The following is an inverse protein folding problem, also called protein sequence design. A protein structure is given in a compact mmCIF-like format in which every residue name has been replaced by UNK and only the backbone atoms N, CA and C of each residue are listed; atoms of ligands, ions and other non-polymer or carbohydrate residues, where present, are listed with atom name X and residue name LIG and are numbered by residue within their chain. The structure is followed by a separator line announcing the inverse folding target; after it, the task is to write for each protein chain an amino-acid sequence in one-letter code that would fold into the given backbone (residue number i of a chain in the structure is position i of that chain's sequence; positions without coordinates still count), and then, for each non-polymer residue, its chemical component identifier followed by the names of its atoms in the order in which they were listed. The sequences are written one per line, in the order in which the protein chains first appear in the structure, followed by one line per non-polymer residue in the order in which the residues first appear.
data_IF_007885337460
#
_entry.id   IF_007885337460
#
_cell.length_a   1.000
_cell.length_b   1.000
_cell.length_c   1.000
_cell.angle_alpha   90.00
_cell.angle_beta   90.00
_cell.angle_gamma   90.00
#
_symmetry.space_group_name_H-M   'P 1'
#
loop_
_entity.id
_entity.type
_entity.pdbx_description
1 polymer ?
#
# COMPACT_ATOMS: atom_id res chain seq x y z
N UNK A 1 11.37 -30.68 20.30
CA UNK A 1 10.70 -29.50 19.06
C UNK A 1 10.74 -28.45 20.19
N UNK A 2 11.94 -27.73 19.79
CA UNK A 2 11.95 -26.01 20.66
C UNK A 2 10.65 -25.63 20.33
N UNK A 3 9.59 -25.30 20.60
CA UNK A 3 8.62 -24.18 20.37
C UNK A 3 9.13 -22.70 20.23
N UNK A 4 9.77 -22.39 18.74
CA UNK A 4 10.12 -20.97 18.78
C UNK A 4 8.83 -20.26 19.06
N UNK A 5 9.26 -19.43 20.21
CA UNK A 5 8.21 -18.27 20.87
C UNK A 5 7.87 -17.24 20.06
N UNK A 6 6.90 -16.94 19.14
CA UNK A 6 6.72 -15.56 18.97
C UNK A 6 7.41 -14.42 19.74
N UNK A 7 8.46 -14.29 19.11
CA UNK A 7 9.32 -12.80 19.81
C UNK A 7 8.59 -11.57 18.93
N UNK A 8 7.87 -11.20 19.96
CA UNK A 8 7.40 -9.56 19.84
C UNK A 8 8.32 -8.80 19.24
N UNK A 9 8.79 -8.34 18.55
CA UNK A 9 9.51 -7.55 17.68
C UNK A 9 9.52 -5.90 18.05
N UNK A 10 9.44 -5.47 19.13
CA UNK A 10 9.29 -4.20 19.14
C UNK A 10 9.89 -2.81 18.41
N UNK A 11 10.20 -3.31 17.35
CA UNK A 11 11.18 -2.71 16.29
C UNK A 11 10.15 -1.32 15.85
N UNK A 12 8.91 -1.48 15.91
CA UNK A 12 8.02 -1.30 15.28
C UNK A 12 7.27 -0.16 16.32
N UNK A 13 7.58 -0.23 17.48
CA UNK A 13 7.15 0.53 18.82
C UNK A 13 7.40 2.06 18.92
N UNK A 14 6.37 2.91 18.85
CA UNK A 14 6.83 4.63 18.53
C UNK A 14 6.52 4.51 17.50
N UNK A 15 7.02 4.14 16.00
CA UNK A 15 6.76 4.02 15.08
C UNK A 15 5.58 4.36 14.70
N UNK A 16 4.82 5.70 14.08
CA UNK A 16 4.03 5.70 13.39
C UNK A 16 4.07 5.79 12.05
N UNK A 17 2.68 4.94 11.38
CA UNK A 17 2.61 4.26 9.96
C UNK A 17 1.29 4.47 9.75
N UNK A 18 1.09 5.60 8.88
CA UNK A 18 0.00 5.56 7.70
C UNK A 18 -0.25 4.66 6.65
N UNK A 19 -1.31 3.91 6.68
CA UNK A 19 -1.65 3.37 5.71
C UNK A 19 -2.65 3.91 5.12
N UNK A 20 -2.37 4.09 3.51
CA UNK A 20 -3.19 4.58 2.56
C UNK A 20 -3.73 3.33 1.60
N UNK A 21 -4.99 3.10 2.03
CA UNK A 21 -5.66 2.38 1.07
C UNK A 21 -5.78 3.33 -0.37
N UNK A 22 -5.23 3.44 -1.63
CA UNK A 22 -5.42 3.96 -2.66
C UNK A 22 -7.25 3.60 -2.93
N UNK A 23 -7.11 5.49 -4.20
CA UNK A 23 -8.84 5.73 -4.31
C UNK A 23 -9.80 5.17 -3.76
N UNK A 24 -11.10 5.54 -3.62
CA UNK A 24 -11.62 5.43 -2.60
C UNK A 24 -13.39 6.36 -3.28
N UNK A 25 -14.71 6.49 -2.67
CA UNK A 25 -15.33 6.56 -3.29
C UNK A 25 -15.59 6.80 -4.55
N UNK A 26 -15.96 8.20 -5.11
CA UNK A 26 -16.13 8.50 -6.40
C UNK A 26 -14.57 8.41 -7.84
N UNK A 27 -13.54 7.58 -6.78
CA UNK A 27 -12.43 7.43 -7.53
C UNK A 27 -12.55 5.68 -7.46
N UNK A 28 -13.02 4.71 -8.52
CA UNK A 28 -12.80 3.48 -8.22
C UNK A 28 -11.70 2.76 -7.86
N UNK A 29 -10.74 3.76 -9.02
CA UNK A 29 -9.05 3.26 -9.47
C UNK A 29 -9.80 2.05 -10.58
N UNK A 30 -8.65 1.07 -11.16
CA UNK A 30 -9.09 0.09 -12.11
C UNK A 30 -10.12 -0.19 -12.04
N UNK A 31 -11.04 -0.79 -13.09
CA UNK A 31 -12.30 -2.09 -13.18
C UNK A 31 -11.69 -3.03 -13.83
N UNK A 32 -12.04 -3.79 -13.33
CA UNK A 32 -11.59 -5.50 -14.28
C UNK A 32 -13.15 -5.74 -15.05
N UNK A 33 -12.83 -7.00 -15.97
CA UNK A 33 -14.16 -6.91 -17.19
C UNK A 33 -15.31 -7.75 -15.92
N UNK A 34 -14.79 -8.37 -14.69
CA UNK A 34 -15.41 -8.81 -13.61
C UNK A 34 -16.46 -7.12 -12.60
N UNK A 35 -16.38 -6.32 -13.28
CA UNK A 35 -16.64 -5.37 -12.44
C UNK A 35 -16.39 -5.25 -10.73
N UNK A 36 -14.96 -5.92 -11.06
CA UNK A 36 -13.98 -5.63 -9.23
C UNK A 36 -13.30 -4.21 -9.26
N UNK A 37 -13.36 -3.41 -8.25
CA UNK A 37 -13.18 -2.08 -8.25
C UNK A 37 -12.06 -2.09 -7.43
N UNK A 38 -10.55 -1.37 -7.71
CA UNK A 38 -9.49 -1.58 -7.30
C UNK A 38 -9.27 -0.90 -5.74
N UNK A 39 -10.03 0.02 -5.43
CA UNK A 39 -10.46 0.73 -4.50
C UNK A 39 -10.94 -0.48 -3.11
N UNK A 40 -11.74 -0.90 -3.69
CA UNK A 40 -12.07 -1.86 -2.60
C UNK A 40 -11.10 -3.05 -2.35
N UNK A 41 -10.47 -3.60 -3.06
CA UNK A 41 -9.22 -4.47 -2.74
C UNK A 41 -8.57 -4.02 -2.59
N UNK A 42 -7.82 -2.73 -2.69
CA UNK A 42 -7.11 -2.01 -1.34
C UNK A 42 -7.53 -1.70 -0.34
N UNK A 43 -8.90 -1.59 0.17
CA UNK A 43 -9.24 -1.04 1.43
C UNK A 43 -9.29 -2.14 2.29
N UNK A 44 -9.61 -3.70 1.74
CA UNK A 44 -9.58 -4.86 2.02
C UNK A 44 -8.54 -5.21 2.51
N UNK A 45 -7.12 -5.19 1.79
CA UNK A 45 -5.54 -5.09 1.75
C UNK A 45 -5.06 -4.70 3.27
N UNK A 46 -5.15 -2.95 3.05
CA UNK A 46 -5.28 -2.58 3.87
C UNK A 46 -5.75 -2.29 5.63
N UNK A 47 -7.07 -2.82 5.58
CA UNK A 47 -7.38 -3.17 7.00
C UNK A 47 -7.06 -4.37 7.57
N UNK A 48 -6.57 -5.55 6.68
CA UNK A 48 -5.72 -6.56 6.92
C UNK A 48 -4.23 -6.43 7.62
N UNK A 49 -3.87 -5.15 6.86
CA UNK A 49 -2.42 -4.64 7.76
C UNK A 49 -2.35 -4.26 8.69
N UNK A 50 -3.30 -3.23 8.71
CA UNK A 50 -3.69 -2.54 9.94
C UNK A 50 -3.57 -3.49 11.48
N UNK A 51 -4.69 -4.89 11.31
CA UNK A 51 -4.26 -5.58 12.20
C UNK A 51 -3.00 -5.84 12.61
N UNK A 52 -2.24 -6.67 11.82
CA UNK A 52 -0.86 -6.68 11.66
C UNK A 52 -0.25 -5.97 12.38
N UNK A 53 -0.46 -4.61 12.03
CA UNK A 53 0.58 -2.95 12.35
C UNK A 53 0.26 -3.33 14.00
N UNK A 54 -1.01 -3.39 14.17
CA UNK A 54 -1.30 -2.51 15.48
C UNK A 54 -1.37 -4.15 16.64
N UNK A 55 -0.88 -4.86 16.49
CA UNK A 55 -0.47 -6.19 17.33
C UNK A 55 1.16 -5.98 17.28
N UNK A 56 1.69 -4.78 16.82
CA UNK A 56 3.39 -5.23 16.84
C UNK A 56 3.84 -3.79 18.13
N UNK A 57 2.43 -2.79 18.44
CA UNK A 57 2.91 -1.85 19.13
C UNK A 57 3.02 -0.29 18.47
N UNK A 58 2.86 -0.41 17.05
CA UNK A 58 2.77 1.05 16.18
C UNK A 58 2.01 1.90 16.28
N UNK A 59 1.57 3.16 16.45
CA UNK A 59 1.15 4.04 15.79
C UNK A 59 0.09 3.95 14.64
N UNK A 60 -0.60 3.30 14.15
CA UNK A 60 -1.42 2.97 12.80
C UNK A 60 -2.59 3.81 12.72
N UNK A 61 -2.16 5.11 11.53
CA UNK A 61 -3.18 5.89 11.29
C UNK A 61 -3.99 5.19 9.81
N UNK A 62 -4.75 5.38 8.90
CA UNK A 62 -5.46 5.06 7.89
C UNK A 62 -6.02 6.37 7.39
N UNK A 63 -5.64 6.56 5.60
CA UNK A 63 -6.06 7.45 4.90
C UNK A 63 -7.65 7.68 5.06
N UNK A 64 -8.40 6.33 4.56
CA UNK A 64 -9.67 6.07 4.72
C UNK A 64 -9.92 4.31 5.57
N UNK A 65 -11.20 4.44 6.55
CA UNK A 65 -11.15 3.40 6.42
C UNK A 65 -12.75 2.68 6.03
N UNK A 66 -13.50 3.27 5.14
CA UNK A 66 -14.19 2.82 4.44
C UNK A 66 -14.50 3.60 2.95
N UNK A 67 -15.64 3.17 1.93
CA UNK A 67 -15.32 3.25 0.78
C UNK A 67 -15.99 4.76 0.75
N UNK A 68 -14.82 5.68 0.83
CA UNK A 68 -15.01 7.44 0.64
C UNK A 68 -13.72 7.93 0.18
N UNK A 69 -13.88 8.96 -1.06
CA UNK A 69 -13.08 9.63 -0.88
C UNK A 69 -12.78 10.87 -0.25
N UNK A 70 -10.87 11.44 -0.65
CA UNK A 70 -10.71 12.37 0.63
C UNK A 70 -10.76 13.72 -0.14
N UNK A 71 -11.69 14.00 -0.85
CA UNK A 71 -12.09 15.42 -1.41
C UNK A 71 -12.32 16.31 -0.47
N UNK A 72 -11.87 17.46 -0.18
CA UNK A 72 -12.53 18.34 1.18
C UNK A 72 -13.75 19.09 0.04
N UNK A 73 -14.73 19.72 1.22
CA UNK A 73 -15.75 19.86 0.99
C UNK A 73 -15.91 20.85 -0.45
N UNK A 74 -14.57 21.98 0.40
CA UNK A 74 -14.17 23.35 -0.48
C UNK A 74 -13.34 23.24 -1.75
N UNK A 75 -13.14 21.72 -2.17
CA UNK A 75 -12.74 21.49 -3.36
C UNK A 75 -13.38 20.71 -4.02
N UNK A 76 -15.11 20.67 -3.47
CA UNK A 76 -15.78 19.47 -4.71
C UNK A 76 -15.97 20.58 -5.91
N UNK A 77 -16.24 20.05 -7.17
CA UNK A 77 -16.00 20.71 -8.53
C UNK A 77 -16.51 20.07 -9.64
N UNK A 78 -16.65 20.12 -10.66
CA UNK A 78 -17.41 19.18 -11.61
C UNK A 78 -16.40 18.70 -12.44
N UNK A 79 -14.75 19.06 -12.52
CA UNK A 79 -13.60 18.93 -12.74
C UNK A 79 -12.65 17.58 -12.10
N UNK A 80 -13.18 16.55 -12.44
CA UNK A 80 -13.10 15.19 -11.67
C UNK A 80 -11.11 14.88 -11.38
N UNK A 81 -10.80 15.53 -12.42
CA UNK A 81 -8.99 15.87 -12.17
C UNK A 81 -8.29 17.23 -11.32
N UNK A 82 -9.20 18.15 -10.83
CA UNK A 82 -9.08 18.78 -9.99
C UNK A 82 -9.62 18.11 -8.39
N UNK A 83 -10.88 17.65 -8.21
CA UNK A 83 -10.75 16.34 -7.59
C UNK A 83 -9.67 15.33 -7.12
N UNK A 84 -9.01 14.65 -8.04
CA UNK A 84 -8.59 13.82 -8.32
C UNK A 84 -7.01 14.43 -7.35
N UNK A 85 -6.66 15.80 -7.44
CA UNK A 85 -5.63 16.13 -7.01
C UNK A 85 -5.73 16.43 -5.31
N UNK A 86 -6.84 17.31 -5.04
CA UNK A 86 -7.75 17.51 -4.08
C UNK A 86 -7.33 16.48 -2.90
N UNK A 87 -7.34 15.08 -3.14
CA UNK A 87 -7.50 13.87 -2.56
C UNK A 87 -5.96 13.15 -2.64
N UNK A 88 -5.58 13.47 -3.32
CA UNK A 88 -4.21 13.03 -3.37
C UNK A 88 -3.57 14.38 -2.18
N UNK A 89 -3.70 15.04 -2.42
CA UNK A 89 -3.02 16.42 -1.67
C UNK A 89 -3.59 16.46 0.05
N UNK A 90 -4.95 15.99 0.12
CA UNK A 90 -5.20 15.55 1.64
C UNK A 90 -4.44 14.40 1.98
N UNK A 91 -4.24 13.22 1.02
CA UNK A 91 -3.15 11.86 2.09
C UNK A 91 -2.16 12.35 2.25
N UNK A 92 -1.29 13.32 1.60
CA UNK A 92 0.07 14.24 2.15
C UNK A 92 -0.35 14.70 3.30
N UNK A 93 -1.49 15.77 3.11
CA UNK A 93 -1.65 16.55 4.80
C UNK A 93 -1.55 15.98 5.43
N UNK A 94 -2.49 14.64 5.61
CA UNK A 94 -2.85 13.34 6.60
C UNK A 94 -1.02 12.34 7.05
N UNK A 95 -0.42 12.20 6.36
CA UNK A 95 0.62 11.94 6.44
C UNK A 95 2.19 12.86 7.56
N UNK A 96 1.42 14.51 7.11
CA UNK A 96 2.33 15.59 7.94
C UNK A 96 1.50 15.68 9.22
N UNK A 97 0.39 15.37 9.27
CA UNK A 97 -0.72 15.86 10.50
C UNK A 97 -0.52 14.63 11.67
N UNK A 98 -0.58 13.32 10.91
CA UNK A 98 -0.18 12.53 11.72
C UNK A 98 1.72 12.34 11.98
N UNK A 99 2.42 13.32 12.18
CA UNK A 99 3.67 13.08 12.02
C UNK A 99 4.26 11.87 11.36
N UNK A 100 3.37 11.04 10.45
CA UNK A 100 3.86 9.45 9.73
C UNK A 100 5.25 9.69 9.78
N UNK A 101 6.09 8.09 10.25
CA UNK A 101 7.49 7.98 9.82
C UNK A 101 7.22 7.17 8.35
N UNK A 102 6.55 6.44 8.24
CA UNK A 102 6.35 5.72 7.11
C UNK A 102 4.78 6.08 5.97
N UNK A 103 4.71 6.49 5.02
CA UNK A 103 3.32 6.28 4.37
C UNK A 103 3.28 5.11 3.43
N UNK A 104 2.21 3.86 3.81
CA UNK A 104 2.54 2.53 2.63
C UNK A 104 0.83 3.16 2.00
N UNK A 105 0.84 3.36 0.83
CA UNK A 105 0.25 3.67 -0.31
C UNK A 105 -0.33 2.28 -1.01
N UNK A 106 -1.57 1.30 -0.71
CA UNK A 106 -2.00 -0.02 -1.14
C UNK A 106 -2.62 -0.07 -2.48
N UNK A 107 -2.17 -0.29 -3.78
CA UNK A 107 -2.94 -0.15 -5.23
C UNK A 107 -2.82 -2.12 -5.69
N UNK A 108 -3.05 -1.70 -6.42
CA UNK A 108 -3.62 -2.63 -7.70
C UNK A 108 -3.06 -2.27 -8.96
N UNK A 109 -1.81 -2.81 -9.79
CA UNK A 109 -1.70 -2.41 -10.81
C UNK A 109 -2.89 -3.20 -12.33
N UNK A 110 -2.45 -2.43 -12.88
CA UNK A 110 -3.10 -2.73 -14.28
C UNK A 110 -2.76 -2.30 -15.49
N UNK A 111 -2.39 -3.05 -16.49
CA UNK A 111 -1.51 -2.74 -17.50
C UNK A 111 -2.33 -3.61 -19.38
N UNK A 112 -2.30 -3.15 -20.02
CA UNK A 112 -3.72 -3.69 -21.00
C UNK A 112 -2.65 -5.20 -21.68
N UNK A 113 -1.77 -5.32 -21.00
CA UNK A 113 -1.20 -6.85 -21.27
C UNK A 113 -1.39 -8.02 -20.05
N UNK A 114 -2.07 -8.48 -19.93
CA UNK A 114 -2.47 -10.07 -18.62
C UNK A 114 -1.47 -10.83 -18.46
N UNK A 115 -0.03 -10.91 -19.70
CA UNK A 115 0.65 -11.36 -18.51
C UNK A 115 1.58 -11.06 -17.55
N UNK A 116 1.19 -10.13 -17.30
CA UNK A 116 1.57 -8.95 -16.18
C UNK A 116 1.09 -9.86 -14.81
N UNK A 117 2.18 -10.29 -14.04
CA UNK A 117 1.67 -10.46 -12.69
C UNK A 117 2.85 -10.53 -11.39
N UNK A 118 2.37 -10.66 -10.22
CA UNK A 118 2.54 -10.43 -9.17
C UNK A 118 2.75 -9.18 -8.31
N UNK A 119 2.82 -9.10 -7.20
CA UNK A 119 3.31 -7.97 -6.35
C UNK A 119 4.40 -7.29 -6.47
N UNK A 120 4.52 -5.75 -6.32
CA UNK A 120 5.29 -5.07 -7.04
C UNK A 120 5.32 -3.70 -6.12
N UNK A 121 6.78 -3.38 -5.47
CA UNK A 121 6.86 -2.07 -4.29
C UNK A 121 8.15 -1.24 -5.37
N UNK A 122 7.07 0.24 -5.18
CA UNK A 122 7.57 1.48 -6.30
C UNK A 122 7.97 2.45 -4.69
N UNK A 123 9.08 3.31 -5.64
CA UNK A 123 9.64 4.16 -4.09
C UNK A 123 9.99 5.34 -5.00
N UNK A 124 10.32 6.45 -4.33
CA UNK A 124 10.58 7.82 -4.65
C UNK A 124 12.35 7.61 -5.36
N UNK A 125 13.08 7.91 -6.64
CA UNK A 125 14.63 7.35 -6.50
C UNK A 125 15.24 8.55 -6.29
N UNK A 126 14.78 9.84 -5.58
CA UNK A 126 15.42 10.96 -4.59
C UNK A 126 15.72 10.80 -3.05
N UNK A 127 14.98 9.53 -2.75
CA UNK A 127 14.75 9.00 -1.22
C UNK A 127 15.13 8.20 -1.06
N UNK A 128 16.40 7.88 -0.46
CA UNK A 128 17.06 6.48 -0.02
C UNK A 128 16.53 5.58 1.40
N UNK A 129 15.91 6.14 2.12
CA UNK A 129 14.90 5.43 3.07
C UNK A 129 13.87 4.92 2.12
N UNK A 130 12.85 5.79 1.64
CA UNK A 130 11.80 5.10 0.59
C UNK A 130 12.24 3.79 -0.37
N UNK A 131 13.80 3.96 -1.04
CA UNK A 131 14.35 2.64 -1.51
C UNK A 131 14.32 1.52 -0.92
N UNK A 132 15.00 1.70 0.01
CA UNK A 132 15.62 0.52 1.34
C UNK A 132 14.26 0.32 1.58
N UNK A 133 13.25 0.62 2.08
CA UNK A 133 11.94 0.30 2.34
C UNK A 133 11.33 -0.23 1.67
N UNK A 134 11.37 0.24 0.30
CA UNK A 134 10.42 -0.91 -0.88
C UNK A 134 11.26 -1.80 -1.28
N UNK A 135 12.62 -1.98 -1.19
CA UNK A 135 13.13 -3.31 -1.43
C UNK A 135 13.19 -4.65 -0.23
N UNK A 136 13.05 -3.95 1.03
CA UNK A 136 12.76 -4.52 2.13
C UNK A 136 11.57 -5.32 2.02
N UNK A 137 10.35 -4.59 1.83
CA UNK A 137 9.04 -4.61 1.47
C UNK A 137 9.48 -5.96 -0.21
N UNK A 138 9.54 -5.59 -0.71
CA UNK A 138 9.90 -6.17 -2.16
C UNK A 138 10.64 -7.86 -1.61
N UNK A 139 11.37 -8.18 -1.00
CA UNK A 139 11.92 -9.22 -0.91
C UNK A 139 11.01 -10.13 -0.11
N UNK A 140 10.29 -9.48 0.85
CA UNK A 140 9.42 -10.28 1.34
C UNK A 140 8.22 -10.42 0.92
N UNK A 141 7.80 -9.85 0.41
CA UNK A 141 6.49 -10.02 -1.00
C UNK A 141 7.15 -11.62 -1.89
N UNK A 142 8.13 -11.49 -2.18
CA UNK A 142 8.97 -12.32 -2.80
C UNK A 142 9.33 -13.65 -2.33
N UNK A 143 9.35 -13.62 -1.29
CA UNK A 143 9.25 -14.95 -0.34
C UNK A 143 8.50 -15.01 0.30
N UNK A 144 6.98 -14.63 0.41
CA UNK A 144 5.96 -14.90 1.05
C UNK A 144 5.06 -15.58 -0.04
N UNK A 145 5.09 -15.12 -1.40
CA UNK A 145 4.45 -15.14 -2.50
C UNK A 145 4.81 -16.08 -3.21
N UNK A 146 4.27 -17.26 -3.51
CA UNK A 146 4.35 -18.01 -4.55
C UNK A 146 4.65 -17.94 -6.22
N UNK A 147 6.07 -17.93 -6.79
CA UNK A 147 6.03 -17.37 -7.75
C UNK A 147 6.41 -16.00 -8.09
N UNK A 148 6.60 -15.38 -7.32
CA UNK A 148 6.31 -13.28 -7.33
C UNK A 148 8.42 -13.19 -6.75
N UNK A 149 8.62 -12.65 -8.42
CA UNK A 149 9.85 -12.48 -8.43
C UNK A 149 9.94 -11.42 -9.01
N UNK A 150 9.40 -10.26 -8.53
CA UNK A 150 9.63 -8.72 -8.77
C UNK A 150 10.55 -7.96 -8.00
N UNK A 151 11.11 -6.71 -8.57
CA UNK A 151 11.65 -6.26 -8.13
C UNK A 151 11.30 -4.22 -7.90
N UNK A 152 11.54 -3.64 -6.73
CA UNK A 152 11.26 -3.04 -5.87
C UNK A 152 11.83 -1.36 -7.67
N UNK A 153 10.84 -0.99 -7.89
CA UNK A 153 11.63 0.18 -8.92
C UNK A 153 11.39 1.27 -8.22
N UNK A 154 12.13 2.45 -8.98
CA UNK A 154 12.08 3.39 -9.28
C UNK A 154 10.52 4.12 -9.57
N UNK A 155 9.76 5.52 -9.36
CA UNK A 155 8.56 5.62 -10.31
C UNK A 155 8.79 7.00 -9.85
N UNK A 156 8.77 7.42 -11.32
CA UNK A 156 9.14 8.72 -11.37
C UNK A 156 7.82 9.82 -11.47
N UNK A 157 7.73 10.57 -11.44
CA UNK A 157 6.31 11.49 -11.82
C UNK A 157 5.10 11.03 -10.55
N UNK A 158 5.58 10.48 -9.40
CA UNK A 158 3.66 9.96 -8.86
C UNK A 158 4.08 11.61 -8.17
N UNK A 159 2.79 11.85 -8.01
CA UNK A 159 2.18 13.10 -7.07
C UNK A 159 2.60 12.41 -5.56
N UNK A 160 2.62 12.22 -5.24
CA UNK A 160 3.00 11.45 -3.77
C UNK A 160 4.12 11.60 -3.55
N UNK A 161 5.50 11.07 -4.76
CA UNK A 161 6.53 11.25 -4.21
C UNK A 161 7.30 12.06 -4.44
N UNK A 162 6.63 13.19 -5.35
CA UNK A 162 7.10 15.22 -5.72
C UNK A 162 6.65 15.91 -4.17
N UNK A 163 5.29 15.09 -3.57
CA UNK A 163 4.94 16.10 -2.73
C UNK A 163 4.32 15.94 -1.28
N UNK A 164 4.93 14.05 -1.02
CA UNK A 164 5.43 13.60 0.24
C UNK A 164 6.36 13.94 0.86
N UNK A 165 6.72 14.39 2.05
CA UNK A 165 8.20 14.83 2.71
C UNK A 165 8.20 13.69 3.77
N UNK A 166 7.10 12.69 4.17
CA UNK A 166 7.04 11.39 4.60
C UNK A 166 8.14 9.96 3.67
N UNK A 167 8.73 9.21 4.11
CA UNK A 167 9.42 8.22 4.13
C UNK A 167 7.93 7.21 2.90
N UNK A 168 7.95 7.59 1.65
CA UNK A 168 6.87 7.13 1.06
C UNK A 168 6.86 5.09 -0.16
N UNK A 169 6.13 4.43 0.32
CA UNK A 169 6.27 3.63 -0.87
C UNK A 169 4.61 3.54 -1.58
N UNK A 170 4.74 3.06 -2.39
CA UNK A 170 3.89 2.51 -3.60
C UNK A 170 3.25 1.20 -3.57
N UNK A 171 2.57 0.02 -3.14
CA UNK A 171 2.29 -1.05 -3.45
C UNK A 171 1.89 -1.75 -4.11
N UNK A 172 2.07 -2.16 -4.77
CA UNK A 172 0.91 -3.19 -6.02
C UNK A 172 0.81 -4.36 -5.98
N UNK A 173 -0.47 -4.81 -5.54
CA UNK A 173 -0.56 -5.67 -4.88
C UNK A 173 -0.07 -6.53 -5.93
N UNK A 174 -0.91 -6.68 -6.96
CA UNK A 174 -0.85 -7.41 -7.98
C UNK A 174 -1.44 -7.00 -8.99
N UNK A 175 -2.07 -7.69 -10.50
CA UNK A 175 -2.11 -6.90 -11.63
C UNK A 175 -3.88 -7.50 -11.61
N UNK A 176 -4.93 -6.48 -11.64
CA UNK A 176 -6.20 -6.47 -11.95
C UNK A 176 -6.59 -6.69 -13.09
N UNK A 177 -5.96 -6.41 -14.24
CA UNK A 177 -5.76 -6.68 -15.92
C UNK A 177 -5.26 -8.32 -16.27
N UNK A 178 -4.71 -8.92 -15.27
CA UNK A 178 -4.63 -11.02 -15.18
C UNK A 178 -5.29 -11.30 -14.37
N UNK A 179 -6.33 -11.90 -15.45
CA UNK A 179 -7.19 -12.71 -14.52
C UNK A 179 -7.15 -13.59 -13.43
N UNK A 180 -6.03 -14.47 -13.62
CA UNK A 180 -5.84 -15.16 -12.65
C UNK A 180 -5.58 -14.56 -11.15
N UNK A 181 -4.49 -13.67 -11.32
CA UNK A 181 -4.49 -12.36 -9.95
C UNK A 181 -5.39 -11.52 -9.69
N UNK A 182 -6.34 -11.30 -10.82
CA UNK A 182 -7.01 -10.58 -10.41
C UNK A 182 -8.20 -11.68 -9.31
N UNK A 183 -8.21 -12.58 -9.93
CA UNK A 183 -9.26 -13.99 -8.93
C UNK A 183 -8.65 -14.05 -7.46
N UNK A 184 -7.71 -14.36 -7.31
CA UNK A 184 -6.53 -14.43 -6.29
C UNK A 184 -6.53 -12.87 -5.36
N UNK A 185 -6.62 -11.95 -5.44
CA UNK A 185 -6.76 -10.76 -5.25
C UNK A 185 -8.30 -10.32 -4.17
N UNK A 186 -9.42 -11.23 -4.39
CA UNK A 186 -9.80 -11.47 -4.07
C UNK A 186 -10.53 -12.49 -2.59
N UNK A 187 -9.46 -13.58 -2.75
CA UNK A 187 -9.44 -14.12 -1.96
C UNK A 187 -8.58 -13.64 -0.59
N UNK A 188 -9.74 -13.99 0.39
CA UNK A 188 -8.89 -13.19 1.62
C UNK A 188 -8.27 -13.89 2.19
N UNK A 189 -7.85 -15.15 2.29
CA UNK A 189 -6.22 -15.72 2.52
C UNK A 189 -5.12 -15.41 1.45
N UNK A 190 -5.31 -15.10 0.20
CA UNK A 190 -3.90 -14.37 -0.42
C UNK A 190 -3.78 -13.04 0.13
N UNK A 191 -4.95 -11.93 0.38
CA UNK A 191 -5.39 -10.77 1.15
C UNK A 191 -4.48 -10.84 2.58
N UNK A 192 -5.02 -11.73 3.07
CA UNK A 192 -4.20 -11.85 4.46
C UNK A 192 -2.52 -12.32 4.17
N UNK A 193 -1.99 -12.85 2.97
CA UNK A 193 -0.40 -13.34 2.64
C UNK A 193 0.08 -12.20 2.31
N UNK A 194 -0.81 -11.31 1.59
CA UNK A 194 0.09 -9.80 0.46
C UNK A 194 0.15 -9.14 2.05
N UNK A 195 -0.94 -8.29 2.86
CA UNK A 195 -0.58 -7.56 4.09
C UNK A 195 0.44 -8.15 5.21
N UNK A 196 0.61 -9.91 5.60
CA UNK A 196 1.64 -10.38 6.23
C UNK A 196 2.82 -9.75 5.46
N UNK A 197 2.95 -9.97 4.35
CA UNK A 197 4.52 -9.84 3.34
C UNK A 197 5.10 -8.35 3.97
N UNK A 198 3.52 -7.41 3.83
CA UNK A 198 4.36 -5.97 3.76
C UNK A 198 5.21 -5.84 5.19
N UNK A 199 4.30 -6.44 6.01
CA UNK A 199 3.87 -6.30 7.78
C UNK A 199 5.54 -7.05 7.90
N UNK A 200 5.65 -8.15 7.43
CA UNK A 200 7.18 -8.70 7.60
C UNK A 200 8.54 -7.59 7.00
N UNK A 201 8.32 -6.95 5.89
CA UNK A 201 9.38 -6.49 5.24
C UNK A 201 9.44 -5.13 5.75
N UNK A 202 8.50 -4.17 6.62
CA UNK A 202 8.54 -3.31 7.33
C UNK A 202 9.05 -3.52 8.83
N UNK A 203 8.74 -4.88 9.08
CA UNK A 203 9.85 -5.14 10.83
C UNK A 203 10.94 -5.74 9.93
N UNK A 204 11.44 -6.31 8.71
CA UNK A 204 12.79 -6.33 7.99
C UNK A 204 13.50 -5.09 8.09
N UNK A 205 13.25 -4.26 7.71
CA UNK A 205 13.55 -2.71 7.27
C UNK A 205 13.91 -2.07 8.39
N UNK A 206 13.32 -2.14 9.33
CA UNK A 206 13.48 -1.34 11.19
C UNK A 206 14.57 -2.10 11.97
N UNK A 207 14.48 -3.62 11.38
CA UNK A 207 15.41 -4.26 12.32
C UNK A 207 17.07 -4.30 12.01
N UNK A 208 17.41 -3.79 10.91
CA UNK A 208 18.45 -3.63 10.26
C UNK A 208 19.12 -2.53 10.92
#
# INVERSE_FOLDING_TARGET
PNAVEPTISWVLAEKTILIDPGHGGIFPGRVNENNMLEKDINLQIATTLEQYLAESGANIMMTRRTDTDLVPETAQTEKLLLQQRADLETRIQLSEQYNADYLLSIHCNSIPNEKWHGAQTFYNPEDIESKNLAKAIQSSLNNQLEGNEREALPREGTYLFKNASTTTVIIECGFLSNPEESSKLQEPAYQQQLAWAIYRGLQNYLAE
#
